data_IF_220659441461
#
_entry.id   IF_220659441461
#
_cell.length_a   1.000
_cell.length_b   1.000
_cell.length_c   1.000
_cell.angle_alpha   90.00
_cell.angle_beta   90.00
_cell.angle_gamma   90.00
#
_symmetry.space_group_name_H-M   'P 1'
#
loop_
_entity.id
_entity.type
_entity.pdbx_description
1 polymer ?
#
# COMPACT_ATOMS: atom_id res chain seq x y z
N UNK A 1 -8.63 5.83 -4.57
CA UNK A 1 -8.92 6.64 -3.44
C UNK A 1 -11.14 6.35 -2.65
N UNK A 2 -11.72 6.46 -3.54
CA UNK A 2 -12.96 5.78 -3.49
C UNK A 2 -13.53 4.39 -3.13
N UNK A 3 -12.73 3.08 -3.23
CA UNK A 3 -12.48 1.70 -2.17
C UNK A 3 -12.18 1.52 -1.55
N UNK A 4 -11.12 2.43 -1.03
CA UNK A 4 -10.66 2.10 0.38
C UNK A 4 -11.12 3.04 1.07
N UNK A 5 -11.66 4.49 0.99
CA UNK A 5 -12.76 4.86 1.88
C UNK A 5 -14.37 4.08 2.01
N UNK A 6 -14.56 3.30 1.03
CA UNK A 6 -15.70 2.90 1.50
C UNK A 6 -15.96 1.39 2.34
N UNK A 7 -14.54 1.08 2.53
CA UNK A 7 -14.47 -0.15 3.33
C UNK A 7 -13.73 -0.08 4.53
N UNK A 8 -12.69 0.70 4.67
CA UNK A 8 -11.92 1.14 5.93
C UNK A 8 -12.04 2.82 6.15
N UNK A 9 -12.09 2.99 7.42
CA UNK A 9 -12.23 3.88 8.46
C UNK A 9 -11.00 4.16 9.39
N UNK A 10 -11.06 4.96 10.54
CA UNK A 10 -9.94 5.05 11.30
C UNK A 10 -9.50 4.49 12.44
N UNK A 11 -8.27 4.24 12.22
CA UNK A 11 -7.59 2.95 12.79
C UNK A 11 -7.94 1.54 12.43
N UNK A 12 -8.63 1.37 11.28
CA UNK A 12 -8.88 -0.04 10.95
C UNK A 12 -7.43 -0.17 9.96
N UNK A 13 -7.22 -1.24 10.02
CA UNK A 13 -5.88 -2.03 9.18
C UNK A 13 -5.88 -2.42 7.82
N UNK A 14 -5.63 -2.10 6.93
CA UNK A 14 -4.98 -2.27 5.36
C UNK A 14 -3.88 -3.16 5.24
N UNK A 15 -3.68 -4.30 4.40
CA UNK A 15 -2.65 -4.43 4.08
C UNK A 15 -2.62 -3.86 2.51
N UNK A 16 -1.23 -3.12 2.32
CA UNK A 16 -0.86 -2.77 1.19
C UNK A 16 0.45 -2.44 0.76
N UNK A 17 0.96 -2.94 -0.45
CA UNK A 17 2.26 -2.46 -1.59
C UNK A 17 3.21 -1.40 -1.13
N UNK A 18 3.88 -1.26 -0.52
CA UNK A 18 5.04 0.10 -0.54
C UNK A 18 5.07 0.70 -1.16
N UNK A 19 5.22 0.61 -2.70
CA UNK A 19 5.59 1.45 -3.85
C UNK A 19 4.00 1.24 -4.37
N UNK A 20 3.10 1.79 -3.17
CA UNK A 20 2.16 2.05 -4.53
C UNK A 20 1.51 3.43 -4.81
N UNK A 21 0.63 3.74 -5.54
CA UNK A 21 0.76 5.21 -6.09
C UNK A 21 0.04 5.90 -5.12
N UNK A 22 0.10 7.40 -5.58
CA UNK A 22 0.13 8.42 -4.47
C UNK A 22 -1.19 8.63 -4.02
N UNK A 23 -2.27 7.89 -4.88
CA UNK A 23 -3.48 8.24 -4.73
C UNK A 23 -3.99 7.00 -3.27
N UNK A 24 -3.50 6.05 -3.38
CA UNK A 24 -3.67 5.53 -2.36
C UNK A 24 -2.97 5.92 -0.75
N UNK A 25 -1.92 6.19 -0.68
CA UNK A 25 -1.34 7.24 0.37
C UNK A 25 -2.34 8.11 0.96
N UNK A 26 -3.03 9.10 -0.26
CA UNK A 26 -4.13 10.14 0.39
C UNK A 26 -5.26 9.36 1.02
N UNK A 27 -5.56 8.30 0.05
CA UNK A 27 -6.70 7.58 0.62
C UNK A 27 -6.69 7.01 2.51
N UNK A 28 -5.77 6.76 2.73
CA UNK A 28 -5.15 6.60 4.24
C UNK A 28 -4.85 7.53 4.65
N UNK A 29 -4.50 8.79 4.39
CA UNK A 29 -4.67 9.88 5.08
C UNK A 29 -5.72 10.21 5.76
N UNK A 30 -7.03 10.44 4.63
CA UNK A 30 -8.06 10.88 4.39
C UNK A 30 -8.76 9.91 5.07
N UNK A 31 -8.90 8.52 5.40
CA UNK A 31 -9.82 7.73 5.85
C UNK A 31 -9.16 7.41 7.34
N UNK A 32 -7.78 7.78 7.95
CA UNK A 32 -7.53 7.80 8.88
C UNK A 32 -7.47 5.78 9.42
N UNK A 33 -7.27 5.54 8.16
CA UNK A 33 -6.76 3.76 8.09
C UNK A 33 -5.68 4.22 8.42
N UNK A 34 -5.06 2.98 8.93
CA UNK A 34 -3.43 1.91 9.47
C UNK A 34 -2.58 1.36 8.19
N UNK A 35 -1.77 1.66 7.69
CA UNK A 35 -1.47 0.60 6.72
C UNK A 35 -0.53 -0.10 7.53
N UNK A 36 -0.64 -1.35 6.98
CA UNK A 36 0.67 -2.47 6.88
C UNK A 36 0.98 -2.91 5.77
N UNK A 37 2.29 -2.46 5.94
CA UNK A 37 3.30 -2.16 4.12
C UNK A 37 3.90 -3.69 3.83
N UNK A 38 3.57 -4.20 2.71
CA UNK A 38 4.50 -4.86 2.22
C UNK A 38 5.28 -4.74 1.28
N UNK A 39 6.81 -4.73 1.65
CA UNK A 39 7.82 -4.01 0.57
C UNK A 39 7.90 -4.99 -0.53
N UNK A 40 8.33 -4.74 -1.83
CA UNK A 40 8.23 -5.24 -3.14
C UNK A 40 10.01 -5.66 -3.05
N UNK A 41 10.17 -6.42 -4.13
CA UNK A 41 11.18 -6.75 -4.47
C UNK A 41 11.48 -5.62 -5.31
N UNK A 42 12.99 -5.18 -5.53
CA UNK A 42 13.77 -4.41 -6.39
C UNK A 42 14.22 -5.08 -7.53
N UNK A 43 14.57 -4.41 -8.86
CA UNK A 43 15.23 -4.90 -9.69
C UNK A 43 16.81 -4.77 -9.47
N UNK A 44 17.42 -5.77 -9.40
CA UNK A 44 19.04 -5.56 -9.03
C UNK A 44 19.58 -4.36 -9.69
N UNK A 45 19.67 -4.22 -11.18
CA UNK A 45 20.73 -2.95 -12.04
C UNK A 45 19.45 -1.41 -11.32
N UNK A 46 18.70 -1.71 -12.02
CA UNK A 46 18.10 -0.01 -11.99
C UNK A 46 17.02 0.18 -10.61
N UNK A 47 16.92 -0.81 -9.90
CA UNK A 47 16.31 -0.20 -8.26
C UNK A 47 14.85 0.20 -8.93
N UNK A 48 14.30 -0.49 -9.80
CA UNK A 48 12.85 -0.06 -9.54
C UNK A 48 12.17 -1.02 -8.84
N UNK A 49 10.86 -0.68 -8.11
CA UNK A 49 10.11 -1.82 -7.31
C UNK A 49 9.28 -2.73 -8.44
N UNK A 50 9.37 -4.18 -8.08
CA UNK A 50 9.09 -4.98 -8.98
C UNK A 50 7.39 -5.11 -8.40
N UNK A 51 6.62 -6.51 -9.15
CA UNK A 51 5.71 -7.18 -8.10
C UNK A 51 6.13 -7.49 -6.77
N UNK A 52 4.42 -7.44 -5.67
CA UNK A 52 4.90 -8.03 -4.78
C UNK A 52 5.40 -9.64 -4.99
N UNK A 53 6.01 -10.44 -4.32
CA UNK A 53 6.31 -11.65 -4.42
C UNK A 53 5.60 -12.54 -3.34
N UNK A 54 4.84 -13.75 -3.30
CA UNK A 54 4.32 -14.47 -2.12
C UNK A 54 6.31 -14.88 -1.04
N UNK A 55 6.45 -14.74 -0.48
CA UNK A 55 7.78 -15.38 0.70
C UNK A 55 6.61 -16.01 0.98
N UNK A 56 7.60 -17.99 0.53
CA UNK A 56 7.05 -19.13 1.15
C UNK A 56 8.05 -19.06 2.81
#
# INVERSE_FOLDING_TARGET
>A
MAAIMSVVGPGQKIIMPRASHRSVYGAMVLSGAIPVYIEPDYHPDVGFPLAVSVQA
#
